data_IF_751594728813
#
_entry.id   IF_751594728813
#
_cell.length_a   1.000
_cell.length_b   1.000
_cell.length_c   1.000
_cell.angle_alpha   90.00
_cell.angle_beta   90.00
_cell.angle_gamma   90.00
#
_symmetry.space_group_name_H-M   'P 1'
#
loop_
_entity.id
_entity.type
_entity.pdbx_description
1 polymer ?
#
# COMPACT_ATOMS: atom_id res chain seq x y z
N UNK A 1 -3.53 -1.10 -9.50
CA UNK A 1 -4.04 0.14 -9.68
C UNK A 1 -3.30 1.56 -9.02
N UNK A 2 -3.73 2.94 -9.26
CA UNK A 2 -2.99 3.91 -9.37
C UNK A 2 -2.69 3.99 -7.77
N UNK A 3 -2.12 4.70 -7.34
CA UNK A 3 -2.17 5.50 -6.01
C UNK A 3 -1.87 6.46 -6.21
N UNK A 4 -1.83 7.81 -5.44
CA UNK A 4 -1.54 9.46 -5.18
C UNK A 4 -0.24 8.97 -4.38
N UNK A 5 0.41 9.37 -5.07
CA UNK A 5 2.01 9.39 -4.16
C UNK A 5 2.18 10.51 -3.31
N UNK A 6 1.63 11.84 -3.87
CA UNK A 6 1.56 13.13 -3.65
C UNK A 6 1.63 13.41 -1.96
N UNK A 7 0.61 12.49 -1.43
CA UNK A 7 0.25 12.87 -0.63
C UNK A 7 1.15 12.21 0.89
N UNK A 8 2.37 11.33 0.61
CA UNK A 8 3.39 11.36 1.45
C UNK A 8 5.14 11.98 1.15
N UNK A 9 5.30 12.29 -0.66
CA UNK A 9 5.80 13.15 -1.66
C UNK A 9 6.10 14.37 -0.59
N UNK A 10 4.86 15.30 -1.11
CA UNK A 10 4.91 16.89 -0.52
C UNK A 10 5.82 16.77 1.18
N UNK A 11 5.43 16.20 2.21
CA UNK A 11 5.67 16.52 3.19
C UNK A 11 7.38 16.26 3.38
N UNK A 12 7.87 15.84 2.53
CA UNK A 12 9.18 14.91 2.83
C UNK A 12 9.87 16.26 2.30
N UNK A 13 9.67 17.48 1.83
CA UNK A 13 10.29 18.40 1.65
C UNK A 13 10.65 19.56 3.08
N UNK A 14 10.39 19.13 4.21
CA UNK A 14 10.32 19.16 5.13
C UNK A 14 11.37 18.92 6.10
N UNK A 15 13.13 19.58 6.48
CA UNK A 15 14.25 18.80 7.07
C UNK A 15 13.63 18.24 8.36
N UNK A 16 13.99 16.55 8.19
CA UNK A 16 14.26 16.10 9.20
C UNK A 16 12.54 14.71 9.70
N UNK A 17 11.84 15.13 8.04
CA UNK A 17 10.92 14.06 8.39
C UNK A 17 11.15 13.03 6.75
N UNK A 18 10.75 11.67 7.02
CA UNK A 18 11.18 10.58 6.76
C UNK A 18 9.81 10.02 6.00
N UNK A 19 10.65 8.99 4.77
CA UNK A 19 9.14 8.63 4.23
C UNK A 19 9.49 7.13 5.24
N UNK A 20 8.17 6.53 5.49
CA UNK A 20 7.65 4.95 6.21
C UNK A 20 7.79 4.03 5.02
N UNK A 21 7.55 2.80 6.15
CA UNK A 21 7.65 1.71 5.32
C UNK A 21 6.74 1.65 4.11
N UNK A 22 5.06 1.79 4.57
CA UNK A 22 4.20 1.92 3.88
C UNK A 22 4.48 2.90 2.55
N UNK A 23 4.52 3.80 2.77
CA UNK A 23 4.89 4.65 1.73
C UNK A 23 6.06 4.52 0.97
N UNK A 24 6.96 4.11 1.48
CA UNK A 24 8.20 3.58 0.04
C UNK A 24 7.75 2.23 -0.58
N UNK A 25 7.03 1.12 0.33
CA UNK A 25 6.52 0.14 -0.58
C UNK A 25 5.44 0.58 -1.60
N UNK A 26 4.33 1.50 -1.36
CA UNK A 26 3.97 2.82 -2.40
C UNK A 26 4.51 3.12 -3.70
N UNK A 27 5.62 4.00 -3.17
CA UNK A 27 6.56 4.63 -4.14
C UNK A 27 7.32 3.69 -5.11
N UNK A 28 7.60 2.76 -4.43
CA UNK A 28 8.71 1.30 -5.47
C UNK A 28 7.52 0.68 -6.49
N UNK A 29 6.46 0.70 -6.35
CA UNK A 29 5.10 0.57 -6.99
C UNK A 29 4.62 1.37 -7.73
N UNK A 30 4.80 2.90 -7.60
CA UNK A 30 4.14 3.80 -8.24
C UNK A 30 5.47 4.17 -9.25
N UNK A 31 6.92 4.22 -9.27
CA UNK A 31 7.81 3.44 -9.78
C UNK A 31 7.48 2.49 -11.12
N UNK A 32 7.47 1.60 -10.61
CA UNK A 32 7.43 0.27 -11.91
C UNK A 32 6.32 0.83 -11.88
N UNK A 33 5.23 0.92 -12.15
CA UNK A 33 4.05 1.79 -12.98
C UNK A 33 4.27 2.34 -13.89
N UNK A 34 5.18 3.44 -13.60
CA UNK A 34 5.32 4.48 -14.43
C UNK A 34 6.39 3.70 -15.53
N UNK A 35 7.45 3.27 -15.10
CA UNK A 35 8.73 2.47 -15.75
C UNK A 35 7.48 1.74 -17.26
N UNK A 36 6.47 0.76 -16.78
CA UNK A 36 5.79 -0.09 -17.72
C UNK A 36 5.56 0.86 -18.63
N UNK A 37 4.08 1.70 -18.12
CA UNK A 37 3.26 3.21 -18.94
C UNK A 37 5.06 3.55 -19.83
N UNK A 38 5.93 4.33 -19.96
CA UNK A 38 6.94 4.80 -20.50
C UNK A 38 7.44 4.11 -21.24
N UNK A 39 7.77 2.60 -20.80
CA UNK A 39 7.77 1.01 -22.11
C UNK A 39 7.25 1.03 -23.04
N UNK A 40 5.50 0.79 -22.63
CA UNK A 40 4.77 0.68 -23.26
C UNK A 40 4.88 1.92 -24.06
N UNK A 41 5.01 2.93 -23.97
CA UNK A 41 4.40 4.22 -25.48
C UNK A 41 5.80 4.24 -25.95
N UNK A 42 7.28 3.59 -25.49
CA UNK A 42 7.86 4.10 -26.07
C UNK A 42 7.89 2.92 -27.41
N UNK A 43 7.75 1.09 -26.67
CA UNK A 43 8.01 0.07 -27.98
C UNK A 43 6.87 0.20 -28.58
N UNK A 44 5.50 0.78 -28.57
CA UNK A 44 4.14 1.10 -29.31
C UNK A 44 4.51 1.69 -30.80
N UNK A 45 4.30 1.22 -31.68
CA UNK A 45 4.12 1.76 -32.92
C UNK A 45 4.04 3.40 -33.44
N UNK A 46 4.75 3.60 -33.66
CA UNK A 46 4.69 5.73 -33.88
C UNK A 46 3.51 6.40 -34.02
N UNK A 47 2.54 5.90 -35.35
CA UNK A 47 1.38 6.25 -35.43
C UNK A 47 0.27 5.44 -34.41
N UNK A 48 0.27 4.76 -33.62
CA UNK A 48 -0.88 4.46 -32.77
C UNK A 48 -0.86 4.99 -31.76
N UNK A 49 -0.06 6.17 -31.12
CA UNK A 49 -0.50 7.21 -29.91
C UNK A 49 0.25 8.30 -29.94
N UNK A 50 0.45 9.02 -31.11
CA UNK A 50 0.75 9.90 -31.09
C UNK A 50 0.93 11.34 -29.83
N UNK A 51 -0.23 11.35 -29.60
CA UNK A 51 -0.34 12.34 -28.52
C UNK A 51 0.11 12.08 -27.16
N UNK A 52 -0.16 10.45 -26.72
CA UNK A 52 0.01 9.79 -25.63
C UNK A 52 1.25 10.02 -25.54
N UNK A 53 2.30 9.75 -26.44
CA UNK A 53 3.41 9.20 -26.40
C UNK A 53 4.20 10.97 -26.81
N UNK A 54 4.15 11.86 -27.09
CA UNK A 54 4.13 12.99 -26.61
C UNK A 54 4.52 13.07 -25.42
N UNK A 55 2.98 13.49 -24.59
CA UNK A 55 2.94 13.19 -23.15
C UNK A 55 3.74 12.84 -22.13
N UNK A 56 4.32 11.15 -22.94
CA UNK A 56 5.39 10.68 -21.67
C UNK A 56 6.51 10.79 -22.05
N UNK A 57 7.03 11.91 -23.26
CA UNK A 57 8.94 12.33 -24.01
C UNK A 57 9.24 12.80 -22.87
N UNK A 58 8.62 13.47 -22.07
CA UNK A 58 8.84 14.36 -20.68
C UNK A 58 9.43 13.83 -19.30
N UNK A 59 8.92 12.68 -19.17
CA UNK A 59 8.66 12.12 -17.87
C UNK A 59 9.92 11.58 -17.42
N UNK A 60 10.58 11.70 -16.36
CA UNK A 60 11.82 11.57 -16.37
C UNK A 60 11.42 10.26 -15.45
N UNK A 61 12.38 8.80 -15.46
CA UNK A 61 12.65 7.54 -15.07
C UNK A 61 13.70 7.65 -14.41
N UNK A 62 13.54 6.84 -12.47
CA UNK A 62 14.80 6.74 -12.03
C UNK A 62 14.82 5.92 -11.38
N UNK A 63 16.10 5.04 -12.45
CA UNK A 63 15.94 3.41 -12.58
C UNK A 63 17.10 3.46 -11.05
N UNK A 64 18.22 4.92 -10.55
CA UNK A 64 18.79 4.63 -9.12
C UNK A 64 17.82 4.81 -7.90
N UNK A 65 16.82 5.57 -8.02
CA UNK A 65 16.05 5.62 -6.44
C UNK A 65 15.39 3.95 -7.00
N UNK A 66 14.71 2.76 -7.55
CA UNK A 66 14.28 1.96 -7.71
C UNK A 66 15.00 1.29 -6.99
N UNK A 67 16.62 1.10 -7.44
CA UNK A 67 17.79 0.01 -7.27
C UNK A 67 17.83 0.49 -5.29
N UNK A 68 18.24 2.03 -4.90
CA UNK A 68 18.18 1.77 -3.72
C UNK A 68 17.11 1.44 -3.27
N UNK A 69 15.45 1.31 -3.56
CA UNK A 69 14.50 0.71 -2.94
C UNK A 69 14.44 -0.63 -2.68
N UNK A 70 15.36 -1.52 -3.80
CA UNK A 70 15.59 -2.77 -3.72
C UNK A 70 16.52 -3.11 -3.17
N UNK A 71 17.58 -2.14 -2.53
CA UNK A 71 18.55 -2.66 -1.85
C UNK A 71 17.74 -2.68 -0.26
N UNK A 72 16.85 -1.44 0.47
CA UNK A 72 15.92 -1.80 1.38
C UNK A 72 15.29 -2.26 1.85
N UNK A 73 14.43 -3.07 0.61
CA UNK A 73 13.14 -4.00 0.92
C UNK A 73 13.38 -5.04 -0.18
N UNK A 74 12.49 -5.91 0.43
CA UNK A 74 12.87 -7.26 0.10
C UNK A 74 11.12 -7.41 -0.79
N UNK A 75 10.71 -8.48 -1.69
CA UNK A 75 9.50 -8.45 -2.50
C UNK A 75 8.55 -8.40 -1.74
N UNK A 76 8.43 -8.63 -0.44
CA UNK A 76 6.79 -8.88 0.11
C UNK A 76 6.92 -7.28 1.11
N UNK A 77 8.15 -6.33 0.54
CA UNK A 77 8.29 -4.68 1.10
C UNK A 77 8.46 -5.01 2.76
N UNK A 78 9.09 -5.67 3.12
CA UNK A 78 9.99 -5.95 4.26
C UNK A 78 11.13 -5.84 4.34
N UNK A 79 12.20 -5.07 5.18
CA UNK A 79 13.28 -4.09 5.42
C UNK A 79 13.93 -5.71 5.16
N UNK A 80 15.04 -5.58 3.91
CA UNK A 80 16.18 -6.73 4.37
C UNK A 80 17.03 -6.57 5.39
N UNK A 81 17.84 -8.05 5.64
CA UNK A 81 18.24 -8.11 6.70
C UNK A 81 19.87 -7.18 6.32
N UNK A 82 20.05 -7.26 5.00
CA UNK A 82 21.23 -6.49 4.01
C UNK A 82 20.90 -4.90 4.05
N UNK A 83 19.82 -4.49 4.59
CA UNK A 83 19.90 -3.35 4.29
C UNK A 83 20.62 -2.38 4.71
N UNK A 84 21.61 -2.66 5.97
CA UNK A 84 22.76 -2.05 6.35
C UNK A 84 23.77 -3.31 7.52
N UNK A 85 24.70 -2.99 7.28
CA UNK A 85 26.04 -4.24 7.62
C UNK A 85 25.09 -4.36 9.18
N UNK A 86 24.90 -2.92 10.08
CA UNK A 86 24.58 -2.84 11.35
C UNK A 86 23.57 -3.62 11.55
N UNK A 87 21.93 -3.36 10.73
CA UNK A 87 20.81 -4.34 10.80
C UNK A 87 21.16 -5.78 10.82
N UNK A 88 21.96 -6.02 9.59
CA UNK A 88 22.27 -7.60 9.72
C UNK A 88 22.71 -8.02 10.64
N UNK A 89 23.72 -7.60 11.14
CA UNK A 89 24.66 -7.71 12.47
C UNK A 89 23.24 -7.96 13.87
N UNK A 90 22.77 -6.84 14.23
CA UNK A 90 21.15 -7.33 15.08
C UNK A 90 20.77 -7.88 14.75
N UNK A 91 20.19 -8.21 13.80
CA UNK A 91 19.29 -9.51 13.49
C UNK A 91 19.93 -10.73 13.62
N UNK A 92 21.06 -10.95 13.19
CA UNK A 92 22.14 -12.29 13.71
C UNK A 92 21.90 -12.41 15.40
N UNK A 93 21.95 -11.31 15.76
CA UNK A 93 22.53 -11.77 17.84
C UNK A 93 20.56 -11.55 18.39
N UNK A 94 19.73 -11.20 17.80
CA UNK A 94 18.36 -10.92 18.17
C UNK A 94 18.04 -12.99 17.67
N UNK A 95 18.54 -13.30 16.56
CA UNK A 95 17.78 -14.72 16.40
C UNK A 95 19.10 -15.95 17.24
N UNK A 96 20.26 -15.67 17.16
CA UNK A 96 21.05 -16.25 18.16
C UNK A 96 20.27 -16.08 20.13
N UNK A 97 20.21 -14.99 20.24
CA UNK A 97 19.81 -14.86 21.32
C UNK A 97 18.06 -15.61 21.98
N UNK A 98 17.57 -15.77 20.99
CA UNK A 98 16.19 -16.06 20.86
C UNK A 98 16.38 -17.70 20.85
N UNK A 99 17.12 -17.95 19.78
CA UNK A 99 18.06 -19.76 20.34
C UNK A 99 18.08 -20.14 21.39
N UNK A 100 18.79 -19.19 22.03
CA UNK A 100 19.18 -19.82 23.89
C UNK A 100 18.22 -19.52 24.49
N UNK A 101 17.38 -18.47 24.53
CA UNK A 101 16.28 -18.22 25.35
C UNK A 101 15.34 -19.39 25.14
N UNK A 102 14.81 -20.12 24.11
CA UNK A 102 13.79 -21.20 23.60
C UNK A 102 14.41 -22.98 24.27
N UNK A 103 15.97 -22.53 24.12
CA UNK A 103 16.49 -23.66 24.60
C UNK A 103 16.62 -24.19 26.04
N UNK A 104 17.00 -22.49 26.89
CA UNK A 104 16.77 -22.44 28.38
C UNK A 104 15.70 -22.91 28.71
N UNK A 105 14.55 -22.03 28.50
CA UNK A 105 13.28 -21.93 29.03
C UNK A 105 12.40 -23.47 28.64
N UNK A 106 13.18 -24.46 27.27
CA UNK A 106 12.35 -25.65 27.57
C UNK A 106 12.88 -26.61 28.21
N UNK A 107 14.10 -26.21 28.65
CA UNK A 107 14.76 -27.28 29.92
C UNK A 107 14.46 -26.78 31.42
N UNK A 108 14.14 -25.90 31.59
CA UNK A 108 13.40 -25.11 32.86
C UNK A 108 12.00 -25.16 32.96
N UNK A 109 11.31 -25.43 31.81
CA UNK A 109 9.89 -25.85 31.85
C UNK A 109 9.62 -27.42 32.27
N UNK A 110 10.70 -28.06 31.51
CA UNK A 110 10.72 -29.84 31.32
C UNK A 110 11.22 -30.11 32.98
N UNK A 111 11.69 -29.39 33.63
CA UNK A 111 12.15 -29.27 34.91
C UNK A 111 11.29 -29.28 36.07
N UNK A 112 10.06 -27.77 35.58
CA UNK A 112 8.97 -27.54 36.87
C UNK A 112 7.95 -28.48 36.52
N UNK A 113 7.96 -29.15 35.55
CA UNK A 113 7.05 -30.57 35.34
C UNK A 113 7.04 -31.27 35.98
N UNK A 114 8.65 -32.16 35.89
CA UNK A 114 8.65 -33.18 36.13
C UNK A 114 8.77 -32.93 38.12
N UNK A 115 8.77 -32.17 38.58
CA UNK A 115 8.72 -31.33 40.22
C UNK A 115 7.45 -31.21 40.61
N UNK A 116 6.43 -31.27 39.77
CA UNK A 116 4.88 -30.74 39.97
C UNK A 116 4.92 -29.82 40.12
N UNK A 117 5.87 -28.63 39.81
CA UNK A 117 5.76 -27.21 39.93
C UNK A 117 4.53 -26.81 38.67
N UNK A 118 4.64 -26.74 37.36
CA UNK A 118 3.77 -26.63 36.24
C UNK A 118 3.53 -27.96 35.91
N UNK A 119 2.32 -27.50 35.60
CA UNK A 119 1.27 -28.80 34.89
C UNK A 119 1.88 -29.53 33.78
N UNK A 120 2.17 -30.59 33.52
CA UNK A 120 2.41 -31.54 32.13
C UNK A 120 1.73 -30.80 30.94
N UNK A 121 0.76 -30.15 30.89
CA UNK A 121 0.44 -29.67 29.06
C UNK A 121 0.50 -28.03 29.55
N UNK A 122 1.25 -28.23 30.50
CA UNK A 122 1.52 -26.04 30.52
C UNK A 122 2.81 -26.06 28.97
N UNK A 123 2.31 -25.02 28.65
CA UNK A 123 3.27 -24.33 27.50
C UNK A 123 3.91 -23.01 27.87
N UNK A 124 5.17 -22.88 27.31
CA UNK A 124 5.40 -21.24 27.36
C UNK A 124 4.40 -20.42 26.74
N UNK A 125 4.19 -18.91 27.44
CA UNK A 125 3.28 -18.20 26.74
C UNK A 125 4.47 -17.33 26.50
N UNK A 126 3.94 -15.89 25.81
CA UNK A 126 4.70 -14.75 25.59
C UNK A 126 3.95 -13.71 25.94
N UNK A 127 4.34 -12.53 26.28
CA UNK A 127 3.89 -11.52 26.82
C UNK A 127 4.96 -10.40 26.84
N UNK A 128 4.36 -9.22 26.02
CA UNK A 128 5.41 -8.24 25.59
C UNK A 128 6.83 -8.35 25.49
N UNK A 129 6.66 -9.49 24.54
CA UNK A 129 8.28 -9.76 23.63
C UNK A 129 9.41 -10.48 24.63
N UNK A 130 8.09 -11.00 25.58
CA UNK A 130 9.27 -12.08 26.64
C UNK A 130 8.57 -13.59 26.77
N UNK A 131 9.51 -14.45 27.27
CA UNK A 131 9.13 -15.55 26.92
C UNK A 131 8.62 -16.54 28.74
N UNK A 132 7.78 -16.35 29.12
CA UNK A 132 7.15 -16.67 30.12
C UNK A 132 6.80 -17.99 30.14
N UNK A 133 6.87 -18.79 31.85
CA UNK A 133 6.27 -19.89 32.00
C UNK A 133 5.31 -19.86 33.13
N UNK A 134 3.79 -20.47 32.83
CA UNK A 134 2.61 -20.12 33.30
C UNK A 134 3.11 -21.09 34.62
N UNK A 135 2.60 -20.78 35.94
CA UNK A 135 2.57 -21.36 37.34
C UNK A 135 0.97 -21.15 37.57
N UNK A 136 0.43 -22.21 38.57
CA UNK A 136 -0.18 -22.20 39.30
C UNK A 136 0.21 -20.95 40.52
N UNK A 137 -0.35 -19.97 41.16
CA UNK A 137 -0.30 -18.87 41.64
C UNK A 137 0.21 -19.73 43.26
N UNK A 138 -0.31 -20.85 43.72
CA UNK A 138 0.25 -21.39 44.61
C UNK A 138 1.28 -21.76 44.74
N UNK A 139 2.12 -22.51 43.67
CA UNK A 139 3.42 -22.66 43.15
C UNK A 139 4.38 -21.38 42.87
N UNK A 140 4.08 -20.62 42.36
CA UNK A 140 4.83 -19.04 41.85
C UNK A 140 6.06 -18.89 42.86
N UNK A 141 6.24 -19.48 43.94
CA UNK A 141 7.60 -19.60 44.90
C UNK A 141 8.66 -20.25 44.58
N UNK A 142 7.99 -21.61 43.78
CA UNK A 142 8.84 -22.73 43.58
C UNK A 142 9.50 -22.81 42.33
N UNK A 143 8.86 -21.61 41.59
CA UNK A 143 10.20 -21.90 39.95
C UNK A 143 10.66 -20.45 40.40
N UNK A 144 12.12 -20.44 40.53
CA UNK A 144 13.35 -19.40 40.57
C UNK A 144 13.07 -18.30 39.39
N UNK A 145 12.07 -16.93 39.43
CA UNK A 145 11.85 -16.18 38.69
C UNK A 145 11.28 -15.28 38.83
N UNK A 146 10.91 -13.92 38.24
CA UNK A 146 10.09 -13.12 38.66
C UNK A 146 8.85 -13.00 37.99
N UNK A 147 7.53 -12.96 38.75
CA UNK A 147 6.24 -12.57 38.29
C UNK A 147 5.89 -11.55 37.16
N UNK A 148 5.83 -12.17 36.24
CA UNK A 148 5.70 -10.83 35.00
C UNK A 148 4.13 -10.19 35.33
N UNK A 149 3.79 -11.01 34.97
CA UNK A 149 1.90 -11.04 35.18
C UNK A 149 0.88 -12.15 35.79
N UNK A 150 -0.20 -11.89 36.21
CA UNK A 150 -1.32 -12.84 36.52
C UNK A 150 -2.51 -13.35 35.54
N UNK A 151 -2.84 -14.17 35.53
CA UNK A 151 -3.78 -14.04 34.15
C UNK A 151 -5.41 -13.61 35.12
N UNK A 152 -6.30 -13.28 34.66
CA UNK A 152 -7.73 -12.46 34.85
C UNK A 152 -8.39 -13.23 35.73
N UNK A 153 -8.28 -14.09 35.85
CA UNK A 153 -9.12 -15.21 36.92
C UNK A 153 -7.66 -15.25 38.14
N UNK A 154 -7.40 -14.69 38.59
CA UNK A 154 -6.27 -15.31 39.28
C UNK A 154 -4.91 -16.34 39.70
N UNK A 155 -5.26 -17.46 39.13
CA UNK A 155 -5.06 -18.79 38.89
C UNK A 155 -3.64 -18.93 38.37
N UNK A 156 -3.43 -18.45 37.36
CA UNK A 156 -1.94 -18.93 36.66
C UNK A 156 -1.10 -17.53 36.79
N UNK A 157 -0.14 -17.78 37.27
CA UNK A 157 0.96 -16.41 37.46
C UNK A 157 2.02 -16.64 36.37
N UNK A 158 2.63 -15.57 35.12
CA UNK A 158 3.46 -15.72 34.22
C UNK A 158 4.70 -15.30 35.00
N UNK A 159 5.76 -16.67 34.40
CA UNK A 159 7.30 -16.26 35.29
C UNK A 159 8.03 -15.91 34.27
N UNK A 160 8.60 -15.13 34.60
CA UNK A 160 10.16 -15.20 34.13
C UNK A 160 11.42 -15.61 34.99
N UNK A 161 11.67 -17.10 34.62
CA UNK A 161 12.74 -17.66 35.35
C UNK A 161 13.91 -16.92 35.12
N UNK A 162 14.39 -16.71 36.36
CA UNK A 162 15.62 -15.73 36.48
C UNK A 162 16.79 -15.93 34.93
N UNK A 163 17.15 -16.92 35.16
CA UNK A 163 18.26 -17.85 33.95
C UNK A 163 18.14 -17.00 33.00
N UNK A 164 16.72 -16.65 32.77
CA UNK A 164 16.37 -16.08 30.99
C UNK A 164 16.30 -14.22 30.99
N UNK A 165 16.11 -14.22 32.26
CA UNK A 165 15.75 -12.36 32.41
C UNK A 165 16.60 -11.40 31.32
N UNK A 166 18.28 -11.46 31.73
CA UNK A 166 19.13 -11.22 31.83
C UNK A 166 19.17 -11.25 29.73
N UNK A 167 18.68 -12.42 29.12
CA UNK A 167 19.22 -12.52 27.84
C UNK A 167 17.45 -12.17 27.19
N UNK A 168 16.07 -12.04 28.20
CA UNK A 168 15.32 -11.27 27.48
C UNK A 168 15.24 -9.48 27.38
N UNK A 169 16.16 -8.95 28.90
CA UNK A 169 16.82 -7.50 28.79
C UNK A 169 17.46 -6.75 26.95
N UNK A 170 18.53 -8.15 27.41
CA UNK A 170 19.30 -8.35 25.56
C UNK A 170 18.10 -8.02 24.39
N UNK A 171 17.53 -8.98 24.81
CA UNK A 171 16.59 -9.54 23.36
C UNK A 171 15.74 -7.74 23.00
N UNK A 172 15.26 -7.36 24.21
CA UNK A 172 14.79 -6.05 24.07
C UNK A 172 15.76 -4.87 23.64
N UNK A 173 16.83 -4.97 24.41
CA UNK A 173 17.75 -3.99 23.73
C UNK A 173 17.76 -4.16 22.00
N UNK A 174 18.40 -5.25 21.55
CA UNK A 174 18.31 -5.17 20.80
C UNK A 174 17.29 -4.85 19.40
N UNK A 175 15.96 -5.34 20.02
CA UNK A 175 15.00 -5.01 19.38
C UNK A 175 14.85 -3.13 18.92
N UNK A 176 14.99 -2.80 19.65
CA UNK A 176 15.38 -1.36 20.11
C UNK A 176 15.96 -0.80 19.19
N UNK A 177 17.02 -1.45 19.08
CA UNK A 177 18.57 -0.86 18.19
C UNK A 177 17.72 -1.12 16.87
N UNK A 178 17.71 -2.42 16.39
CA UNK A 178 16.89 -2.81 15.08
C UNK A 178 15.77 -1.72 14.54
N UNK A 179 14.74 -1.01 15.75
CA UNK A 179 14.18 -0.11 15.50
C UNK A 179 14.66 1.66 14.65
N UNK A 180 15.71 1.58 15.67
CA UNK A 180 16.84 2.81 15.52
C UNK A 180 17.69 2.51 13.77
N UNK A 181 18.05 1.35 13.64
CA UNK A 181 18.56 1.31 12.41
C UNK A 181 18.02 1.29 11.06
N UNK A 182 16.58 0.99 11.66
CA UNK A 182 15.52 1.03 10.40
C UNK A 182 15.12 2.40 10.24
N UNK A 183 15.06 3.26 11.34
CA UNK A 183 14.76 4.23 11.03
C UNK A 183 15.69 5.56 10.38
N UNK A 184 17.00 5.01 10.86
CA UNK A 184 18.15 5.82 10.71
C UNK A 184 18.26 5.41 8.54
N UNK A 185 18.30 4.12 8.26
CA UNK A 185 17.63 3.69 6.73
C UNK A 185 17.01 4.67 5.68
N UNK A 186 15.70 4.78 6.49
CA UNK A 186 14.70 5.84 5.81
C UNK A 186 15.10 7.01 5.94
N UNK A 187 15.52 7.48 7.02
CA UNK A 187 15.88 8.86 6.81
C UNK A 187 17.25 9.11 6.02
N UNK A 188 18.19 8.32 5.55
CA UNK A 188 19.34 8.05 4.92
C UNK A 188 18.66 8.04 3.27
N UNK A 189 17.68 7.57 3.33
CA UNK A 189 17.06 7.43 1.52
C UNK A 189 16.04 8.42 1.78
N UNK A 190 15.76 9.03 2.73
CA UNK A 190 14.55 10.05 2.05
C UNK A 190 15.64 11.62 1.81
N UNK A 191 17.07 11.52 2.71
CA UNK A 191 17.46 12.65 1.71
C UNK A 191 18.07 12.62 0.97
N UNK A 192 18.61 11.55 -0.31
CA UNK A 192 18.89 10.98 -1.03
C UNK A 192 17.56 11.07 -1.83
N UNK A 193 16.37 11.10 -1.15
CA UNK A 193 14.59 11.00 -2.59
C UNK A 193 15.06 12.35 -2.60
N UNK A 194 15.03 13.71 -1.82
CA UNK A 194 14.87 14.77 -1.95
C UNK A 194 15.11 15.97 -2.98
N UNK A 195 16.11 15.48 -3.36
CA UNK A 195 16.79 16.14 -4.96
C UNK A 195 16.07 15.93 -6.26
N UNK A 196 14.99 15.02 -6.06
CA UNK A 196 14.03 14.03 -7.11
C UNK A 196 12.33 14.64 -6.51
N UNK A 197 12.33 15.25 -5.46
CA UNK A 197 10.99 15.33 -5.07
C UNK A 197 9.75 16.32 -6.36
N UNK A 198 10.66 17.14 -6.87
CA UNK A 198 9.90 17.91 -8.04
C UNK A 198 9.61 17.04 -9.09
N UNK A 199 10.59 16.34 -9.41
CA UNK A 199 10.17 15.24 -10.94
C UNK A 199 9.22 14.20 -10.76
N UNK A 200 9.26 13.65 -9.12
CA UNK A 200 8.59 12.73 -8.23
C UNK A 200 6.89 12.74 -8.86
N UNK A 201 6.76 14.38 -7.51
CA UNK A 201 5.81 14.53 -7.89
C UNK A 201 4.48 14.71 -9.27
N UNK A 202 5.68 15.37 -10.31
CA UNK A 202 5.21 15.32 -11.54
C UNK A 202 5.04 13.85 -12.35
N UNK A 203 5.99 13.34 -11.73
CA UNK A 203 5.45 11.88 -12.19
C UNK A 203 3.89 10.90 -11.83
N UNK A 204 4.39 11.27 -10.51
CA UNK A 204 2.96 10.99 -10.18
C UNK A 204 1.28 11.65 -10.47
N UNK A 205 1.71 13.11 -10.69
CA UNK A 205 0.62 13.90 -12.02
C UNK A 205 0.42 13.59 -13.15
N UNK A 206 1.77 12.85 -13.79
CA UNK A 206 1.85 11.88 -15.59
C UNK A 206 1.02 10.68 -15.06
N UNK A 207 0.64 9.77 -13.97
CA UNK A 207 0.20 8.90 -13.74
C UNK A 207 -1.10 8.79 -13.34
N UNK A 208 -1.43 9.90 -12.68
CA UNK A 208 -2.64 10.54 -12.86
C UNK A 208 -3.69 10.93 -14.25
N UNK A 209 -2.90 11.23 -14.96
CA UNK A 209 -3.49 11.91 -15.96
C UNK A 209 -3.95 10.56 -16.78
N UNK A 210 -3.18 9.40 -16.85
CA UNK A 210 -3.15 8.71 -17.59
C UNK A 210 -4.07 7.99 -16.78
N UNK A 211 -4.15 7.49 -15.96
CA UNK A 211 -5.81 6.91 -15.51
C UNK A 211 -6.58 7.56 -15.38
N UNK A 212 -6.98 8.95 -15.43
CA UNK A 212 -7.80 9.63 -15.46
C UNK A 212 -8.43 9.60 -17.25
N UNK A 213 -7.70 9.20 -18.41
CA UNK A 213 -7.56 9.42 -19.71
C UNK A 213 -7.67 7.74 -19.97
N UNK A 214 -7.29 7.02 -19.56
CA UNK A 214 -7.76 5.98 -19.30
C UNK A 214 -9.51 5.07 -18.99
N UNK A 215 -9.27 5.92 -18.09
CA UNK A 215 -11.12 5.63 -17.22
C UNK A 215 -12.34 6.56 -18.47
N UNK A 216 -11.78 7.52 -18.64
CA UNK A 216 -12.61 7.88 -20.18
C UNK A 216 -13.02 7.41 -20.94
N UNK A 217 -11.30 6.85 -21.45
CA UNK A 217 -11.82 6.00 -22.96
C UNK A 217 -12.52 3.89 -22.43
N UNK A 218 -12.05 4.14 -21.03
CA UNK A 218 -13.02 2.81 -20.70
C UNK A 218 -14.98 3.33 -20.69
N UNK A 219 -14.94 4.17 -20.55
CA UNK A 219 -16.57 4.68 -20.34
C UNK A 219 -16.74 5.36 -21.58
N UNK A 220 -16.36 5.28 -22.33
CA UNK A 220 -16.17 5.59 -24.01
C UNK A 220 -16.75 4.41 -24.97
N UNK A 221 -15.82 3.35 -24.49
CA UNK A 221 -16.35 1.95 -24.68
C UNK A 221 -17.13 1.72 -24.34
N UNK A 222 -17.18 1.53 -23.42
CA UNK A 222 -19.56 1.13 -22.33
C UNK A 222 -20.27 1.48 -23.71
N UNK A 223 -20.23 2.89 -23.64
CA UNK A 223 -21.15 3.51 -23.77
C UNK A 223 -21.28 3.67 -25.13
N UNK A 224 -20.18 3.29 -26.15
CA UNK A 224 -19.94 3.06 -27.48
C UNK A 224 -20.00 4.86 -28.28
N UNK A 225 -19.39 5.68 -27.49
CA UNK A 225 -19.57 7.27 -27.69
C UNK A 225 -18.37 7.28 -28.88
N UNK A 226 -18.41 8.41 -29.57
CA UNK A 226 -17.74 8.72 -30.31
C UNK A 226 -16.91 10.49 -29.88
N UNK A 227 -16.42 10.94 -30.32
CA UNK A 227 -15.43 11.85 -30.29
C UNK A 227 -16.14 13.14 -30.59
N UNK A 228 -17.25 14.09 -29.95
CA UNK A 228 -17.75 15.22 -30.33
C UNK A 228 -17.25 16.24 -30.70
N UNK A 229 -17.71 16.92 -31.70
CA UNK A 229 -16.88 17.74 -32.65
C UNK A 229 -17.41 19.08 -31.84
N UNK A 230 -16.31 19.81 -31.21
CA UNK A 230 -16.96 21.42 -30.50
C UNK A 230 -16.69 22.70 -31.47
N UNK A 231 -18.24 23.36 -31.61
CA UNK A 231 -18.41 24.41 -33.16
C UNK A 231 -17.64 25.39 -32.00
N UNK A 232 -17.55 26.53 -32.16
CA UNK A 232 -17.60 27.70 -31.68
C UNK A 232 -18.39 28.61 -32.17
N UNK A 233 -19.39 27.92 -33.40
CA UNK A 233 -20.21 28.67 -33.89
C UNK A 233 -21.80 28.35 -33.23
N UNK A 234 -22.91 28.92 -33.10
CA UNK A 234 -24.08 28.87 -32.24
C UNK A 234 -24.54 27.87 -32.58
N UNK A 235 -24.61 26.36 -33.25
CA UNK A 235 -25.47 25.41 -34.07
C UNK A 235 -25.43 24.28 -32.72
N UNK A 236 -26.17 23.43 -32.87
CA UNK A 236 -26.03 22.10 -32.28
C UNK A 236 -26.67 20.70 -33.58
N UNK A 237 -25.72 19.71 -33.11
CA UNK A 237 -25.94 18.71 -34.13
C UNK A 237 -26.13 17.23 -33.93
N UNK A 238 -26.98 16.66 -33.03
CA UNK A 238 -27.15 15.41 -32.26
C UNK A 238 -27.17 14.74 -33.58
N UNK A 239 -26.12 13.61 -33.78
CA UNK A 239 -26.59 12.75 -34.69
C UNK A 239 -26.77 11.28 -34.67
N UNK A 240 -28.13 10.94 -33.99
CA UNK A 240 -28.17 9.62 -33.47
C UNK A 240 -27.60 9.34 -32.09
N UNK A 241 -28.15 10.54 -31.46
CA UNK A 241 -27.84 10.32 -30.22
C UNK A 241 -28.79 9.66 -29.58
N UNK A 242 -28.07 8.67 -27.86
CA UNK A 242 -28.86 8.01 -27.35
C UNK A 242 -28.33 8.60 -26.07
N UNK A 243 -29.48 8.30 -24.96
CA UNK A 243 -29.06 8.54 -23.78
C UNK A 243 -29.02 7.38 -23.00
N UNK A 244 -27.24 7.31 -22.54
CA UNK A 244 -26.44 6.38 -22.21
C UNK A 244 -26.83 5.36 -20.91
N UNK A 245 -27.62 6.36 -20.09
CA UNK A 245 -28.25 5.06 -18.76
C UNK A 245 -29.64 4.70 -19.37
N UNK A 246 -30.68 5.30 -19.87
CA UNK A 246 -31.22 4.92 -20.58
C UNK A 246 -30.99 3.27 -21.61
N UNK A 247 -30.08 3.80 -22.66
CA UNK A 247 -29.81 2.83 -23.13
C UNK A 247 -29.01 1.36 -22.17
N UNK A 248 -28.52 2.05 -21.26
CA UNK A 248 -28.19 0.76 -20.30
C UNK A 248 -29.20 -0.43 -19.60
N UNK A 249 -29.94 0.55 -19.26
CA UNK A 249 -31.37 -0.15 -18.65
C UNK A 249 -32.13 -0.33 -19.76
N UNK A 250 -32.44 -0.82 -20.87
CA UNK A 250 -32.95 -1.13 -21.85
C UNK A 250 -32.22 -2.13 -22.06
N UNK A 251 -30.55 -2.74 -22.46
CA UNK A 251 -30.69 -3.72 -22.81
C UNK A 251 -30.18 -4.25 -22.11
N UNK A 252 -30.78 -3.90 -20.67
CA UNK A 252 -30.87 -5.19 -19.65
C UNK A 252 -32.09 -5.86 -19.50
N UNK A 253 -33.50 -5.32 -20.14
CA UNK A 253 -34.16 -5.80 -20.74
C UNK A 253 -34.50 -6.42 -21.90
N UNK A 254 -33.49 -6.70 -23.14
CA UNK A 254 -33.09 -6.74 -24.12
C UNK A 254 -34.13 -5.67 -25.03
N UNK A 255 -34.26 -4.78 -24.57
CA UNK A 255 -34.82 -3.50 -25.44
C UNK A 255 -33.71 -2.85 -25.97
N UNK A 256 -34.25 -2.21 -27.55
CA UNK A 256 -33.65 -1.48 -28.05
C UNK A 256 -33.97 0.06 -27.96
N UNK A 257 -32.63 1.26 -27.79
CA UNK A 257 -33.17 2.28 -27.59
C UNK A 257 -33.37 3.70 -28.96
N UNK A 258 -34.71 4.17 -29.36
CA UNK A 258 -34.48 5.25 -30.09
C UNK A 258 -33.79 5.91 -30.02
N UNK A 259 -32.47 5.93 -31.34
CA UNK A 259 -31.71 7.66 -31.09
C UNK A 259 -32.59 8.58 -31.85
N UNK A 260 -32.07 9.63 -31.06
CA UNK A 260 -32.48 10.87 -31.62
C UNK A 260 -31.26 11.72 -32.10
N UNK A 261 -32.25 11.97 -33.76
CA UNK A 261 -31.21 12.92 -34.50
C UNK A 261 -31.85 14.57 -34.15
N UNK A 262 -31.05 15.54 -34.16
CA UNK A 262 -31.63 17.12 -33.96
C UNK A 262 -30.63 17.97 -34.47
N UNK A 263 -30.96 19.03 -35.19
CA UNK A 263 -30.17 19.86 -35.96
C UNK A 263 -30.64 21.49 -35.06
N UNK A 264 -29.74 22.09 -34.25
CA UNK A 264 -30.15 23.55 -34.18
C UNK A 264 -29.03 24.56 -34.54
N UNK A 265 -29.83 26.06 -35.20
CA UNK A 265 -28.51 26.92 -35.57
C UNK A 265 -29.22 27.84 -35.78
N UNK A 266 -28.62 28.92 -36.19
CA UNK A 266 -28.85 30.61 -35.75
C UNK A 266 -30.36 31.11 -36.25
N UNK A 267 -30.96 29.90 -37.11
CA UNK A 267 -32.15 30.55 -37.85
C UNK A 267 -33.26 29.25 -36.99
N UNK A 268 -32.82 28.39 -36.26
CA UNK A 268 -33.76 27.26 -36.00
C UNK A 268 -32.98 27.16 -34.90
N UNK A 269 -33.46 27.74 -33.73
CA UNK A 269 -32.51 27.84 -32.18
C UNK A 269 -33.34 27.47 -31.64
N UNK A 270 -35.40 26.93 -31.24
CA UNK A 270 -36.28 26.45 -30.67
C UNK A 270 -36.44 25.32 -31.37
N UNK A 271 -36.58 24.90 -29.94
CA UNK A 271 -37.40 23.34 -30.39
C UNK A 271 -37.74 23.52 -28.64
N UNK A 272 -39.30 23.14 -29.34
CA UNK A 272 -40.68 22.39 -28.48
C UNK A 272 -40.81 21.18 -28.49
N UNK A 273 -40.64 20.70 -27.34
CA UNK A 273 -40.69 19.01 -27.01
C UNK A 273 -42.71 19.24 -26.46
N UNK A 274 -43.03 18.64 -27.21
CA UNK A 274 -44.84 18.39 -25.96
C UNK A 274 -44.87 16.90 -26.35
N UNK A 275 -45.95 16.47 -25.81
CA UNK A 275 -46.55 15.59 -25.51
C UNK A 275 -46.68 14.66 -23.79
N UNK A 276 -47.14 13.72 -23.22
CA UNK A 276 -47.80 13.16 -22.51
C UNK A 276 -46.20 13.17 -21.70
N UNK A 277 -46.08 13.13 -20.36
CA UNK A 277 -45.07 12.77 -19.44
C UNK A 277 -44.85 11.26 -19.30
N UNK A 278 -45.57 10.82 -19.58
CA UNK A 278 -45.01 8.85 -19.69
C UNK A 278 -44.55 8.17 -21.12
N UNK A 279 -45.01 9.44 -22.08
CA UNK A 279 -43.99 9.25 -23.10
C UNK A 279 -42.15 9.35 -23.56
N UNK A 280 -41.82 9.75 -22.06
CA UNK A 280 -40.13 9.82 -22.18
C UNK A 280 -39.76 11.40 -22.54
N UNK A 281 -40.96 12.27 -22.29
CA UNK A 281 -40.51 13.86 -22.48
C UNK A 281 -39.40 14.31 -21.61
N UNK A 282 -38.80 14.01 -20.83
CA UNK A 282 -38.09 14.40 -19.28
C UNK A 282 -36.90 13.23 -19.45
N UNK A 283 -36.74 12.46 -20.13
CA UNK A 283 -35.86 11.58 -20.31
C UNK A 283 -34.65 12.19 -20.89
#
# INVERSE_FOLDING_TARGET
GFVDTRSFLLPLSVPSTYIDLPSLKILSQSLETLKKIINFFRNSEEQLYPTLRKLSQNIAYFPEISRRIDQILDRFGEVRDTASPELQQIRRSLREKDGVIAKRIASILKSAQSEGIVDEDATVSMRDGRVLIPVAVANKKKLSGLVYDESASGKTAFVEPMEVVELNNQVRELKFREQREILRILLEFTDFLRPYLPELISAADYIGMIDFIRAKALVALDMRAGLPVISQENTMHLRKARHPLLERTLNRENKEIVPLTLSLDSKKHILLISGPNAGGKSV
#
